data_IF_156921055812
#
_entry.id   IF_156921055812
#
_cell.length_a   1.000
_cell.length_b   1.000
_cell.length_c   1.000
_cell.angle_alpha   90.00
_cell.angle_beta   90.00
_cell.angle_gamma   90.00
#
_symmetry.space_group_name_H-M   'P 1'
#
loop_
_entity.id
_entity.type
_entity.pdbx_description
1 polymer ?
#
# COMPACT_ATOMS: atom_id res chain seq x y z
N UNK A 1 22.43 -1.56 5.26
CA UNK A 1 21.58 -1.87 4.32
C UNK A 1 20.54 -2.82 4.05
N UNK A 2 20.99 -3.74 4.25
CA UNK A 2 19.94 -4.90 4.56
C UNK A 2 18.44 -4.64 5.07
N UNK A 3 18.98 -4.53 7.00
CA UNK A 3 17.58 -4.14 7.50
C UNK A 3 16.55 -3.36 7.31
N UNK A 4 16.56 -2.05 6.22
CA UNK A 4 16.12 -0.95 5.35
C UNK A 4 15.23 -1.36 4.49
N UNK A 5 15.63 -2.60 3.18
CA UNK A 5 14.89 -3.44 2.58
C UNK A 5 14.01 -4.49 3.10
N UNK A 6 14.72 -5.27 4.41
CA UNK A 6 13.20 -5.86 4.79
C UNK A 6 12.04 -5.52 5.42
N UNK A 7 12.77 -3.92 5.90
CA UNK A 7 11.56 -3.41 6.09
C UNK A 7 10.45 -2.90 5.34
N UNK A 8 10.71 -2.17 4.04
CA UNK A 8 9.80 -2.54 2.80
C UNK A 8 9.04 -3.17 2.42
N UNK A 9 9.91 -4.81 2.19
CA UNK A 9 9.22 -5.86 2.03
C UNK A 9 8.59 -6.40 2.97
N UNK A 10 8.34 -5.88 4.65
CA UNK A 10 7.33 -6.43 5.36
C UNK A 10 6.38 -5.33 5.08
N UNK A 11 6.19 -4.13 4.36
CA UNK A 11 5.29 -3.28 4.07
C UNK A 11 4.37 -3.63 3.30
N UNK A 12 5.30 -4.20 2.47
CA UNK A 12 4.61 -4.93 1.27
C UNK A 12 3.48 -6.12 1.51
N UNK A 13 3.93 -6.80 2.74
CA UNK A 13 2.68 -8.21 2.88
C UNK A 13 2.00 -7.48 4.40
N UNK A 14 2.26 -6.48 4.84
CA UNK A 14 1.22 -5.66 5.83
C UNK A 14 0.08 -4.90 4.96
N UNK A 15 0.62 -4.51 3.38
CA UNK A 15 -0.80 -3.78 2.60
C UNK A 15 -1.56 -4.60 2.11
N UNK A 16 -0.58 -6.08 1.84
CA UNK A 16 -1.94 -7.27 1.22
C UNK A 16 -2.37 -7.71 2.18
N UNK A 17 -2.15 -7.79 3.62
CA UNK A 17 -3.20 -8.10 4.54
C UNK A 17 -4.30 -6.89 4.86
N UNK A 18 -3.75 -6.02 4.83
CA UNK A 18 -5.02 -4.46 5.12
C UNK A 18 -6.20 -5.01 3.93
N UNK A 19 -5.70 -5.25 2.43
CA UNK A 19 -6.54 -5.52 1.31
C UNK A 19 -7.24 -6.93 1.82
N UNK A 20 -6.90 -7.89 2.35
CA UNK A 20 -7.40 -9.13 3.11
C UNK A 20 -8.77 -8.73 4.22
N UNK A 21 -8.24 -7.70 5.09
CA UNK A 21 -9.08 -7.55 6.31
C UNK A 21 -9.94 -5.97 5.74
N UNK A 22 -9.82 -5.63 4.50
CA UNK A 22 -10.97 -4.60 4.14
C UNK A 22 -11.94 -5.70 3.47
N UNK A 23 -11.56 -6.41 2.59
CA UNK A 23 -12.17 -7.81 1.69
C UNK A 23 -13.25 -8.27 2.84
N UNK A 24 -12.73 -9.10 4.14
CA UNK A 24 -13.62 -9.42 4.79
C UNK A 24 -14.28 -8.43 5.58
N UNK A 25 -13.87 -7.29 6.29
CA UNK A 25 -14.90 -6.52 6.96
C UNK A 25 -16.18 -5.92 6.11
N UNK A 26 -15.51 -5.74 4.66
CA UNK A 26 -16.49 -5.07 3.67
C UNK A 26 -17.43 -6.00 3.13
N UNK A 27 -16.92 -7.34 3.02
CA UNK A 27 -17.63 -8.15 2.44
C UNK A 27 -17.31 -7.86 1.11
N UNK A 28 -16.77 -7.44 0.24
CA UNK A 28 -16.57 -7.01 -0.97
C UNK A 28 -16.45 -8.40 -1.94
N UNK A 29 -17.13 -8.45 -2.73
CA UNK A 29 -17.39 -9.84 -3.36
C UNK A 29 -16.60 -10.80 -4.11
N UNK A 30 -16.50 -11.87 -4.71
CA UNK A 30 -15.68 -12.77 -5.14
C UNK A 30 -16.22 -11.67 -6.86
N UNK A 31 -14.69 -11.63 -7.04
CA UNK A 31 -14.55 -11.41 -8.63
C UNK A 31 -14.95 -12.52 -9.52
N UNK A 32 -15.76 -12.62 -10.48
CA UNK A 32 -15.62 -14.00 -11.88
C UNK A 32 -14.38 -14.13 -12.03
N UNK A 33 -14.24 -15.52 -11.83
CA UNK A 33 -12.65 -16.31 -12.39
C UNK A 33 -12.88 -16.00 -13.45
N UNK A 34 -11.80 -15.61 -14.13
CA UNK A 34 -11.41 -15.44 -15.61
C UNK A 34 -9.88 -14.62 -15.56
N UNK A 35 -9.35 -14.07 -16.80
CA UNK A 35 -8.44 -12.92 -16.94
C UNK A 35 -8.27 -11.78 -16.06
N UNK A 36 -7.32 -11.45 -15.53
CA UNK A 36 -7.09 -10.63 -14.55
C UNK A 36 -7.80 -10.55 -13.13
N UNK A 37 -8.13 -11.68 -12.70
CA UNK A 37 -8.87 -12.14 -11.90
C UNK A 37 -8.07 -11.44 -10.23
N UNK A 38 -6.82 -11.44 -10.09
CA UNK A 38 -5.91 -10.90 -9.22
C UNK A 38 -5.82 -9.20 -9.02
N UNK A 39 -5.88 -8.69 -10.26
CA UNK A 39 -6.07 -7.28 -10.25
C UNK A 39 -7.32 -6.63 -9.64
N UNK A 40 -8.44 -7.18 -10.57
CA UNK A 40 -9.87 -7.01 -10.06
C UNK A 40 -9.95 -7.41 -8.47
N UNK A 41 -9.88 -8.40 -8.05
CA UNK A 41 -9.63 -8.71 -6.42
C UNK A 41 -9.13 -7.27 -5.94
N UNK A 42 -7.93 -7.07 -6.22
CA UNK A 42 -7.20 -5.99 -5.60
C UNK A 42 -7.78 -4.77 -5.40
N UNK A 43 -8.17 -4.08 -6.81
CA UNK A 43 -8.82 -2.98 -6.92
C UNK A 43 -10.42 -3.15 -6.34
N UNK A 44 -11.26 -3.99 -6.95
CA UNK A 44 -12.45 -3.59 -5.80
C UNK A 44 -12.51 -3.54 -4.17
N UNK A 45 -11.53 -3.98 -3.96
CA UNK A 45 -10.78 -4.20 -2.33
C UNK A 45 -10.13 -2.88 -1.71
N UNK A 46 -10.01 -2.16 -2.92
CA UNK A 46 -9.39 -0.92 -2.59
C UNK A 46 -10.83 0.48 -2.38
N UNK A 47 -11.01 0.38 -1.37
CA UNK A 47 -12.35 0.96 -0.76
C UNK A 47 -11.67 2.50 -0.25
N UNK A 48 -12.82 3.33 -0.04
CA UNK A 48 -12.30 4.65 1.04
C UNK A 48 -11.90 3.44 2.25
N UNK A 49 -12.52 3.00 3.01
CA UNK A 49 -12.38 1.89 4.11
C UNK A 49 -10.81 1.71 4.27
N UNK A 50 -10.15 0.63 3.44
CA UNK A 50 -9.55 0.27 2.83
C UNK A 50 -8.69 1.21 3.45
N UNK A 51 -8.51 2.51 2.45
CA UNK A 51 -7.76 3.46 2.05
C UNK A 51 -7.07 4.02 3.18
N UNK A 52 -7.79 4.11 4.40
CA UNK A 52 -8.44 4.56 5.73
C UNK A 52 -7.17 4.01 6.83
N UNK A 53 -7.25 2.86 6.64
CA UNK A 53 -6.53 1.67 7.02
C UNK A 53 -4.57 1.92 6.51
N UNK A 54 -4.74 2.28 5.06
CA UNK A 54 -2.99 2.42 4.41
C UNK A 54 -2.93 3.59 5.07
N UNK A 55 -3.93 4.62 5.34
CA UNK A 55 -3.35 6.30 6.24
C UNK A 55 -3.05 5.40 7.59
N UNK A 56 -3.24 4.83 8.34
CA UNK A 56 -2.99 4.51 9.53
C UNK A 56 -1.58 3.48 9.94
N UNK A 57 -1.61 2.38 8.92
CA UNK A 57 -0.52 1.83 8.48
C UNK A 57 0.65 3.09 8.45
N UNK A 58 0.65 4.13 7.60
CA UNK A 58 1.48 4.79 6.62
C UNK A 58 1.77 5.30 8.08
N UNK A 59 0.62 5.95 9.26
CA UNK A 59 1.30 6.75 10.37
C UNK A 59 2.06 6.20 11.12
N UNK A 60 1.70 4.15 11.60
CA UNK A 60 2.54 3.95 12.46
C UNK A 60 3.89 3.35 11.99
N UNK A 61 4.25 3.21 10.42
CA UNK A 61 5.06 3.39 9.40
C UNK A 61 6.18 4.60 10.02
N UNK A 62 5.59 5.95 9.80
CA UNK A 62 6.21 7.09 9.60
C UNK A 62 6.95 7.16 11.56
N UNK A 63 5.77 7.36 12.04
CA UNK A 63 6.24 6.58 13.48
C UNK A 63 7.40 6.22 14.20
N UNK A 64 6.94 4.81 13.65
CA UNK A 64 8.29 4.02 14.15
C UNK A 64 9.65 3.86 13.57
N UNK A 65 9.45 3.32 12.20
CA UNK A 65 10.57 3.18 11.07
C UNK A 65 11.65 4.08 10.87
N UNK A 66 11.19 5.53 10.71
CA UNK A 66 11.92 6.21 10.37
C UNK A 66 12.35 6.48 8.67
N UNK A 67 11.46 5.62 8.04
CA UNK A 67 11.64 5.61 6.44
C UNK A 67 11.48 6.36 5.74
N UNK A 68 11.97 6.74 4.76
CA UNK A 68 11.32 7.61 3.73
C UNK A 68 9.89 7.31 3.29
N UNK A 69 9.07 8.66 3.53
CA UNK A 69 7.38 8.28 3.55
C UNK A 69 7.10 7.85 2.14
N UNK A 70 7.71 8.84 1.40
CA UNK A 70 7.53 7.98 -0.26
C UNK A 70 7.58 6.70 -0.45
N UNK A 71 9.08 6.26 -0.08
CA UNK A 71 9.11 4.72 -0.40
C UNK A 71 8.15 3.68 0.64
N UNK A 72 8.12 4.09 1.56
CA UNK A 72 7.33 3.45 2.62
C UNK A 72 5.51 3.40 2.03
N UNK A 73 4.88 4.23 1.81
CA UNK A 73 3.45 4.30 1.24
C UNK A 73 3.80 3.65 -0.12
N UNK A 74 4.80 3.88 -1.09
CA UNK A 74 4.54 2.46 -2.40
C UNK A 74 4.96 1.35 -2.02
N UNK A 75 5.48 0.95 -1.13
CA UNK A 75 5.63 -0.52 -0.74
C UNK A 75 4.78 -1.06 -0.19
N UNK A 76 3.43 -0.14 1.11
CA UNK A 76 2.33 -0.67 0.92
C UNK A 76 1.85 -0.76 0.23
N UNK A 77 1.46 -0.33 -1.15
CA UNK A 77 0.52 -0.82 -2.05
C UNK A 77 1.57 -1.39 -3.45
N UNK A 78 2.77 -1.92 -3.20
CA UNK A 78 3.75 -2.63 -4.25
C UNK A 78 2.70 -3.89 -4.51
N UNK A 79 1.86 -4.89 -4.07
CA UNK A 79 0.93 -5.16 -4.60
C UNK A 79 0.77 -5.16 -5.70
N UNK A 80 -0.08 -4.31 -5.82
CA UNK A 80 -0.77 -3.70 -7.16
C UNK A 80 -0.06 -4.15 -8.41
N UNK A 81 0.70 -3.25 -8.76
CA UNK A 81 1.70 -3.19 -9.85
C UNK A 81 2.52 -4.78 -10.34
N UNK A 82 3.21 -4.99 -8.77
CA UNK A 82 3.44 -6.78 -8.72
C UNK A 82 2.03 -7.81 -9.80
N UNK A 83 0.99 -7.47 -9.23
CA UNK A 83 -0.01 -8.43 -9.58
C UNK A 83 -0.44 -7.84 -10.82
N UNK A 84 -0.15 -6.84 -11.34
CA UNK A 84 -0.56 -5.93 -12.59
C UNK A 84 0.07 -7.00 -13.53
N UNK A 85 1.73 -6.88 -13.38
CA UNK A 85 2.77 -7.21 -13.98
C UNK A 85 2.86 -8.74 -13.90
N UNK A 86 2.75 -9.56 -13.32
CA UNK A 86 2.56 -11.16 -13.41
C UNK A 86 1.42 -11.20 -14.23
N UNK A 87 0.02 -10.98 -13.84
CA UNK A 87 -1.48 -11.14 -15.07
C UNK A 87 -0.82 -11.08 -16.47
N UNK A 88 -0.02 -9.91 -16.53
CA UNK A 88 0.38 -9.27 -17.83
C UNK A 88 1.22 -10.24 -18.89
N UNK A 89 2.15 -11.13 -17.93
CA UNK A 89 2.68 -12.08 -18.35
C UNK A 89 2.11 -13.70 -18.76
N UNK A 90 1.32 -13.71 -18.28
CA UNK A 90 -0.10 -14.87 -18.25
C UNK A 90 -0.92 -14.87 -19.15
N UNK A 91 -2.29 -13.66 -19.19
CA UNK A 91 -2.72 -13.77 -20.28
C UNK A 91 -2.21 -12.75 -20.94
N UNK A 92 -2.47 -13.11 -23.14
CA UNK A 92 -1.98 -12.27 -23.64
C UNK A 92 -3.04 -10.93 -24.33
N UNK A 93 -4.01 -10.68 -22.87
CA UNK A 93 -4.88 -9.64 -23.64
C UNK A 93 -4.26 -8.30 -23.99
N UNK A 94 -5.39 -7.41 -24.05
CA UNK A 94 -4.78 -5.99 -24.17
C UNK A 94 -4.04 -5.44 -22.79
N UNK A 95 -2.68 -5.28 -23.23
CA UNK A 95 -1.86 -4.69 -21.97
C UNK A 95 -1.81 -3.32 -21.62
N UNK A 96 -2.23 -2.52 -22.99
CA UNK A 96 -2.16 -1.05 -22.69
C UNK A 96 -3.20 -0.06 -22.07
N UNK A 97 -3.76 -0.95 -20.73
CA UNK A 97 -3.92 -0.18 -19.75
C UNK A 97 -3.29 -0.01 -18.30
N UNK A 98 -2.29 -1.02 -18.85
CA UNK A 98 -0.57 -0.86 -17.43
C UNK A 98 -0.72 0.64 -17.24
N UNK A 99 0.40 1.37 -17.97
CA UNK A 99 0.91 2.65 -17.79
C UNK A 99 -0.60 3.62 -17.28
N UNK A 100 -2.01 3.20 -17.46
CA UNK A 100 -3.01 3.86 -16.39
C UNK A 100 -3.15 3.31 -15.20
N UNK A 101 -2.71 1.67 -14.84
CA UNK A 101 -3.23 1.25 -13.49
C UNK A 101 -2.21 1.90 -12.89
N UNK A 102 -0.74 1.67 -13.19
CA UNK A 102 0.63 2.13 -12.83
C UNK A 102 0.34 3.65 -11.86
N UNK A 103 -0.39 4.53 -12.79
CA UNK A 103 -1.45 5.97 -12.26
C UNK A 103 -2.03 5.83 -11.39
N UNK A 104 -3.07 5.11 -11.03
CA UNK A 104 -3.93 4.96 -10.49
C UNK A 104 -3.60 4.01 -9.17
N UNK A 105 -2.70 3.06 -9.40
CA UNK A 105 -2.02 2.59 -7.71
C UNK A 105 -0.64 3.67 -7.04
N UNK A 106 -0.54 4.79 -7.92
CA UNK A 106 0.38 5.46 -7.25
C UNK A 106 -0.60 6.52 -6.90
N UNK A 107 -2.03 6.27 -6.85
CA UNK A 107 -2.98 7.65 -6.47
C UNK A 107 -3.42 7.12 -5.12
N UNK A 108 -3.30 5.27 -5.40
CA UNK A 108 -3.81 4.59 -4.33
C UNK A 108 -2.87 4.51 -2.99
N UNK A 109 -1.54 4.98 -3.34
CA UNK A 109 -0.19 5.13 -2.49
C UNK A 109 -0.82 6.59 -1.79
N UNK A 110 -1.23 7.41 -2.08
CA UNK A 110 -1.27 8.90 -1.89
C UNK A 110 -1.52 8.55 -0.08
N UNK A 111 -2.81 8.27 0.60
CA UNK A 111 -3.35 7.91 1.90
C UNK A 111 -1.90 7.35 2.84
N UNK A 112 -1.38 6.45 2.34
CA UNK A 112 0.17 5.64 2.64
C UNK A 112 0.70 6.80 3.40
N UNK A 113 0.90 7.13 1.99
CA UNK A 113 2.32 8.28 2.00
C UNK A 113 1.86 9.79 2.87
N UNK A 114 1.10 10.15 2.58
CA UNK A 114 0.66 11.55 3.88
C UNK A 114 0.35 10.19 5.47
N UNK A 115 -0.10 9.66 5.45
CA UNK A 115 0.31 8.96 6.79
C UNK A 115 1.52 9.00 6.93
N UNK A 116 2.36 8.33 6.45
CA UNK A 116 3.75 8.31 6.69
C UNK A 116 4.31 10.14 6.89
N UNK A 117 4.08 10.72 6.58
CA UNK A 117 4.53 11.65 6.99
C UNK A 117 4.03 12.25 7.93
N UNK A 118 2.77 12.29 8.06
CA UNK A 118 1.99 12.46 9.32
C UNK A 118 2.50 11.95 10.36
N UNK A 119 2.95 10.79 10.44
CA UNK A 119 3.55 9.75 11.18
C UNK A 119 5.00 10.45 11.98
N UNK A 120 5.83 10.37 10.77
CA UNK A 120 7.49 11.58 10.69
C UNK A 120 7.46 12.47 11.79
N UNK A 121 5.98 13.51 11.32
CA UNK A 121 6.34 14.88 12.20
C UNK A 121 6.01 14.31 13.74
N UNK A 122 5.32 13.57 14.02
CA UNK A 122 4.84 13.46 15.47
C UNK A 122 5.93 12.48 15.92
N UNK A 123 6.63 11.46 15.54
CA UNK A 123 7.61 11.28 16.04
C UNK A 123 8.91 12.51 16.10
N UNK A 124 9.32 13.01 15.34
CA UNK A 124 10.28 14.25 15.56
C UNK A 124 9.44 15.07 16.36
N UNK A 125 8.32 15.48 16.78
CA UNK A 125 7.93 16.09 17.99
C UNK A 125 7.83 15.65 19.11
N UNK A 126 8.04 14.23 19.24
CA UNK A 126 7.92 13.98 20.49
C UNK A 126 9.36 13.57 21.00
N UNK A 127 10.13 13.54 20.24
CA UNK A 127 11.86 13.91 20.46
C UNK A 127 11.92 14.86 20.70
N UNK A 128 11.63 15.62 20.24
CA UNK A 128 12.35 17.42 20.38
C UNK A 128 11.36 17.19 21.83
N UNK A 129 10.28 17.30 22.86
CA UNK A 129 9.65 17.41 23.51
C UNK A 129 10.46 16.46 24.92
N UNK A 130 10.99 15.37 24.35
CA UNK A 130 11.90 14.25 25.32
C UNK A 130 13.47 15.30 25.98
N UNK A 131 13.81 15.38 24.81
CA UNK A 131 15.48 16.35 24.79
C UNK A 131 15.51 18.40 25.16
N UNK A 132 14.43 18.81 24.70
CA UNK A 132 14.64 19.84 25.38
C UNK A 132 14.08 19.76 26.84
N UNK A 133 13.67 18.92 27.55
CA UNK A 133 13.92 18.96 29.14
C UNK A 133 15.14 18.50 29.57
#
# INVERSE_FOLDING_TARGET
>A
MGTKILKYGMLTIIGFLIIIIGSRIQQTGSTKTGEYYYSSFLNNNYTVFTGSLFCVAGILTGYFFKLNPWLAGLALILIFPLVSFYEATVYRGSHNLIPFELVMYFLYSLPAIVGAYLGKIIANRVAIAKHGQ
#
